data_IF_131627220947
#
_entry.id   IF_131627220947
#
_cell.length_a   1.000
_cell.length_b   1.000
_cell.length_c   1.000
_cell.angle_alpha   90.00
_cell.angle_beta   90.00
_cell.angle_gamma   90.00
#
_symmetry.space_group_name_H-M   'P 1'
#
loop_
_entity.id
_entity.type
_entity.pdbx_description
1 polymer ?
#
# COMPACT_ATOMS: atom_id res chain seq x y z
N UNK A 1 11.36 25.87 -49.44
CA UNK A 1 9.98 25.51 -49.19
C UNK A 1 10.69 24.41 -48.06
N UNK A 2 10.67 25.03 -46.85
CA UNK A 2 9.37 25.88 -45.83
C UNK A 2 7.63 25.26 -46.28
N UNK A 3 7.69 24.10 -45.54
CA UNK A 3 6.90 23.15 -44.77
C UNK A 3 6.35 23.80 -43.43
N UNK A 4 5.85 24.47 -43.20
CA UNK A 4 5.42 24.43 -41.72
C UNK A 4 4.14 23.57 -41.46
N UNK A 5 4.68 22.96 -39.81
CA UNK A 5 3.78 22.06 -38.95
C UNK A 5 3.16 23.08 -37.98
N UNK A 6 1.93 22.74 -36.99
CA UNK A 6 1.48 24.18 -36.50
C UNK A 6 1.50 22.98 -35.24
N UNK A 7 1.89 24.16 -33.99
CA UNK A 7 1.71 23.50 -32.58
C UNK A 7 0.32 23.08 -32.50
N UNK A 8 0.42 22.67 -31.07
CA UNK A 8 -1.48 22.22 -30.93
C UNK A 8 -1.44 23.23 -29.63
N UNK A 9 -2.72 23.71 -29.67
CA UNK A 9 -2.93 24.46 -29.02
C UNK A 9 -3.51 24.01 -27.34
N UNK A 10 -2.75 24.85 -26.24
CA UNK A 10 -2.38 25.06 -25.24
C UNK A 10 -4.16 24.88 -24.41
N UNK A 11 -4.94 23.42 -24.24
CA UNK A 11 -6.39 24.21 -23.37
C UNK A 11 -5.79 24.76 -22.34
N UNK A 12 -6.73 25.79 -21.86
CA UNK A 12 -6.24 26.59 -20.49
C UNK A 12 -7.32 25.95 -19.72
N UNK A 13 -7.52 24.82 -18.60
CA UNK A 13 -8.37 24.57 -18.23
C UNK A 13 -8.59 25.44 -16.90
N UNK A 14 -9.17 26.90 -16.43
CA UNK A 14 -9.65 26.85 -15.51
C UNK A 14 -10.03 26.04 -14.22
N UNK A 15 -9.29 25.81 -13.16
CA UNK A 15 -10.02 25.18 -11.85
C UNK A 15 -9.70 26.04 -10.88
N UNK A 16 -11.25 26.21 -10.71
CA UNK A 16 -11.78 27.10 -9.24
C UNK A 16 -11.41 26.01 -8.16
N UNK A 17 -10.67 26.83 -7.36
CA UNK A 17 -10.35 26.74 -6.28
C UNK A 17 -11.04 26.60 -4.87
N UNK A 18 -12.20 25.65 -4.61
CA UNK A 18 -12.71 25.96 -3.23
C UNK A 18 -12.27 25.49 -1.76
N UNK A 19 -12.04 26.38 -1.19
CA UNK A 19 -11.27 26.55 -0.20
C UNK A 19 -12.82 26.06 1.33
N UNK A 20 -12.24 24.73 1.87
CA UNK A 20 -13.21 23.88 2.53
C UNK A 20 -12.41 24.13 4.00
N UNK A 21 -12.32 24.77 4.77
CA UNK A 21 -11.81 25.47 6.31
C UNK A 21 -13.02 23.83 7.05
N UNK A 22 -12.01 22.99 7.67
CA UNK A 22 -12.50 22.16 8.52
C UNK A 22 -12.04 22.35 9.76
N UNK A 23 -12.21 22.96 10.81
CA UNK A 23 -11.80 23.28 12.49
C UNK A 23 -12.09 21.72 13.18
N UNK A 24 -10.44 21.71 13.55
CA UNK A 24 -9.99 20.73 14.64
C UNK A 24 -10.29 21.00 15.85
N UNK A 25 -11.11 19.95 16.34
CA UNK A 25 -11.40 19.61 17.73
C UNK A 25 -10.36 18.57 18.38
N UNK A 26 -9.28 19.33 19.22
CA UNK A 26 -8.58 18.59 20.45
C UNK A 26 -9.35 18.13 21.28
N UNK A 27 -10.03 17.47 21.21
CA UNK A 27 -9.96 15.96 22.58
C UNK A 27 -9.13 15.13 23.36
N UNK A 28 -8.24 15.93 24.17
CA UNK A 28 -6.92 15.49 25.14
C UNK A 28 -7.73 14.76 25.59
N UNK A 29 -7.46 13.36 26.58
CA UNK A 29 -7.47 13.01 28.05
C UNK A 29 -6.33 12.35 28.97
N UNK A 30 -5.36 12.68 29.00
CA UNK A 30 -4.46 11.80 29.73
C UNK A 30 -5.34 10.96 30.53
N UNK A 31 -3.99 9.80 30.59
CA UNK A 31 -4.49 8.91 31.58
C UNK A 31 -3.76 8.34 32.30
N UNK A 32 -2.05 8.67 33.15
CA UNK A 32 -1.24 8.43 33.82
C UNK A 32 -1.53 7.27 35.08
N UNK A 33 -0.90 6.01 34.68
CA UNK A 33 -1.29 5.13 35.50
C UNK A 33 -0.59 4.21 36.00
N UNK A 34 0.61 4.19 36.76
CA UNK A 34 2.18 3.13 36.81
C UNK A 34 1.41 3.03 38.22
N UNK A 35 0.87 1.17 38.51
CA UNK A 35 1.29 0.50 39.54
C UNK A 35 1.50 -0.86 39.18
N UNK A 36 2.73 -1.00 39.58
CA UNK A 36 3.45 -2.22 39.72
C UNK A 36 2.87 -2.85 41.14
N UNK A 37 2.86 -4.05 41.35
CA UNK A 37 3.15 -5.13 41.92
C UNK A 37 2.36 -6.44 42.01
N UNK A 38 2.99 -7.66 41.84
CA UNK A 38 2.97 -8.56 42.79
C UNK A 38 1.76 -9.87 41.84
N UNK A 39 2.46 -11.11 41.96
CA UNK A 39 2.15 -12.58 41.92
C UNK A 39 1.02 -13.49 41.92
N UNK A 40 0.16 -13.94 41.55
CA UNK A 40 -0.24 -15.52 42.14
C UNK A 40 -1.24 -15.55 40.51
N UNK A 41 -0.99 -17.06 40.14
CA UNK A 41 -1.84 -17.63 38.83
C UNK A 41 -3.16 -18.00 39.04
N UNK A 42 -4.02 -17.98 38.87
CA UNK A 42 -4.93 -18.31 38.72
C UNK A 42 -5.26 -19.15 37.70
N UNK A 43 -5.29 -20.17 37.96
CA UNK A 43 -5.52 -21.39 37.04
C UNK A 43 -7.05 -21.65 36.22
N UNK A 44 -6.91 -21.41 35.26
CA UNK A 44 -7.80 -20.61 33.87
C UNK A 44 -8.51 -22.25 33.59
N UNK A 45 -9.32 -22.63 33.07
CA UNK A 45 -9.76 -23.78 33.03
C UNK A 45 -10.01 -23.60 31.70
N UNK A 46 -9.57 -24.37 30.55
CA UNK A 46 -9.14 -24.30 28.95
C UNK A 46 -10.93 -24.25 28.31
N UNK A 47 -11.23 -23.03 28.35
CA UNK A 47 -12.48 -23.04 27.25
C UNK A 47 -11.88 -23.63 25.49
N UNK A 48 -12.26 -24.29 25.82
CA UNK A 48 -12.37 -24.97 24.42
C UNK A 48 -13.23 -24.21 23.02
N UNK A 49 -12.32 -23.51 22.90
CA UNK A 49 -13.63 -22.41 21.55
C UNK A 49 -13.30 -23.57 20.21
N UNK A 50 -14.08 -23.76 20.03
CA UNK A 50 -15.05 -24.71 18.89
C UNK A 50 -14.60 -23.61 17.90
N UNK A 51 -13.72 -23.86 16.65
CA UNK A 51 -13.05 -22.84 15.33
C UNK A 51 -14.50 -23.06 14.92
N UNK A 52 -15.43 -22.54 14.89
CA UNK A 52 -15.77 -22.21 13.79
C UNK A 52 -15.23 -21.80 12.41
N UNK A 53 -14.89 -22.86 11.55
CA UNK A 53 -14.58 -22.64 10.20
C UNK A 53 -15.00 -21.21 9.97
N UNK A 54 -14.16 -20.52 9.47
CA UNK A 54 -14.65 -18.89 9.05
C UNK A 54 -15.18 -19.36 7.74
N UNK A 55 -16.26 -19.01 7.17
CA UNK A 55 -16.53 -19.02 5.65
C UNK A 55 -15.86 -18.66 4.70
N UNK A 56 -15.31 -19.30 4.12
CA UNK A 56 -14.43 -19.01 2.58
C UNK A 56 -15.55 -18.37 1.77
N UNK A 57 -15.85 -17.27 1.78
CA UNK A 57 -16.93 -16.80 0.70
C UNK A 57 -16.10 -16.28 -0.22
N UNK A 58 -17.00 -17.19 -1.45
CA UNK A 58 -16.92 -17.31 -2.63
C UNK A 58 -17.18 -15.80 -3.34
N UNK A 59 -16.74 -15.02 -3.99
CA UNK A 59 -16.93 -14.37 -5.21
C UNK A 59 -18.68 -14.49 -5.64
N UNK A 60 -19.07 -13.13 -5.55
CA UNK A 60 -20.36 -12.96 -6.42
C UNK A 60 -19.95 -12.88 -7.79
N UNK A 61 -20.68 -12.98 -8.74
CA UNK A 61 -19.95 -12.73 -10.53
C UNK A 61 -20.57 -11.24 -10.44
N UNK A 62 -21.05 -10.32 -9.52
CA UNK A 62 -21.09 -8.89 -9.34
C UNK A 62 -19.87 -8.21 -8.78
N UNK A 63 -19.45 -9.09 -7.44
CA UNK A 63 -18.06 -8.60 -6.89
C UNK A 63 -16.94 -8.55 -8.39
N UNK A 64 -17.05 -9.64 -9.18
CA UNK A 64 -16.28 -10.08 -10.30
C UNK A 64 -16.50 -9.28 -11.10
N UNK A 65 -17.31 -8.47 -11.65
CA UNK A 65 -17.31 -7.69 -12.54
C UNK A 65 -16.59 -6.54 -11.95
N UNK A 66 -17.15 -5.71 -10.61
CA UNK A 66 -16.59 -5.06 -10.40
C UNK A 66 -14.89 -4.97 -9.86
N UNK A 67 -14.26 -6.28 -9.76
CA UNK A 67 -13.02 -6.20 -9.39
C UNK A 67 -12.44 -6.03 -11.08
N UNK A 68 -12.78 -7.08 -11.84
CA UNK A 68 -12.48 -6.79 -13.49
C UNK A 68 -12.18 -5.20 -13.94
N UNK A 69 -13.70 -4.23 -13.40
CA UNK A 69 -13.34 -2.96 -14.30
C UNK A 69 -12.72 -2.26 -13.22
N UNK A 70 -12.17 -2.53 -11.84
CA UNK A 70 -11.47 -1.71 -11.14
C UNK A 70 -9.93 -2.37 -11.50
N UNK A 71 -9.81 -3.38 -12.43
CA UNK A 71 -8.10 -3.53 -12.71
C UNK A 71 -8.10 -2.83 -14.07
N UNK A 72 -8.65 -3.22 -14.95
CA UNK A 72 -8.91 -2.19 -16.40
C UNK A 72 -8.32 -0.67 -16.21
N UNK A 73 -9.60 -0.33 -15.30
CA UNK A 73 -9.64 1.21 -14.96
C UNK A 73 -8.24 1.79 -14.70
N UNK A 74 -7.26 1.16 -14.13
CA UNK A 74 -6.09 1.56 -13.77
C UNK A 74 -5.60 0.58 -12.54
N UNK A 75 -6.79 -0.04 -11.82
CA UNK A 75 -5.46 -1.31 -10.93
C UNK A 75 -4.30 -1.96 -11.12
N UNK A 76 -4.44 -2.36 -12.40
CA UNK A 76 -3.25 -2.90 -13.12
C UNK A 76 -1.79 -2.20 -13.08
N UNK A 77 -2.29 -0.76 -14.22
CA UNK A 77 -1.10 0.11 -13.72
C UNK A 77 -0.76 0.33 -12.42
N UNK A 78 -1.26 0.49 -11.61
CA UNK A 78 -0.52 0.68 -9.82
C UNK A 78 0.24 -0.70 -9.44
N UNK A 79 -0.32 -1.94 -9.46
CA UNK A 79 -0.42 -2.87 -9.32
C UNK A 79 1.48 -3.05 -10.28
N UNK A 80 1.67 -2.72 -11.18
CA UNK A 80 2.70 -2.50 -12.30
C UNK A 80 3.84 -1.69 -11.55
N UNK A 81 3.12 -0.21 -11.38
CA UNK A 81 4.51 0.73 -10.85
C UNK A 81 4.91 0.15 -9.83
N UNK A 82 4.13 -0.57 -8.65
CA UNK A 82 5.00 -0.50 -7.12
C UNK A 82 5.93 -2.03 -7.40
N UNK A 83 5.33 -2.80 -8.26
CA UNK A 83 6.45 -4.15 -8.53
C UNK A 83 7.62 -3.61 -9.50
N UNK A 84 7.62 -2.67 -10.28
CA UNK A 84 9.02 -2.16 -11.14
C UNK A 84 9.64 -1.36 -10.37
N UNK A 85 8.89 -0.36 -9.47
CA UNK A 85 9.83 0.35 -8.41
C UNK A 85 10.55 -0.21 -7.09
N UNK A 86 10.02 -1.56 -6.74
CA UNK A 86 10.59 -2.33 -6.11
C UNK A 86 11.40 -2.95 -6.29
N UNK A 87 10.94 -3.31 -7.86
CA UNK A 87 12.46 -4.09 -8.70
C UNK A 87 13.47 -3.35 -8.40
N UNK A 88 13.60 -2.00 -9.12
CA UNK A 88 14.78 -1.11 -9.35
C UNK A 88 15.23 -0.91 -8.09
N UNK A 89 14.99 -0.63 -6.88
CA UNK A 89 15.42 -0.30 -5.63
C UNK A 89 15.76 -1.57 -5.14
N UNK A 90 15.61 -3.20 -5.81
CA UNK A 90 16.16 -4.23 -5.49
C UNK A 90 17.92 -4.37 -6.50
N UNK A 91 17.45 -3.85 -7.68
CA UNK A 91 18.55 -4.17 -8.72
C UNK A 91 19.64 -2.92 -8.52
N UNK A 92 19.72 -2.21 -7.81
CA UNK A 92 20.38 -1.03 -8.15
C UNK A 92 21.89 -1.16 -6.98
N UNK A 93 21.64 -2.59 -6.92
CA UNK A 93 23.60 -2.80 -6.90
C UNK A 93 24.19 -2.10 -5.56
N UNK A 94 25.26 -1.77 -5.62
CA UNK A 94 25.80 -0.94 -4.39
C UNK A 94 25.90 0.43 -4.55
N UNK A 95 25.22 0.80 -5.78
CA UNK A 95 25.13 2.54 -5.78
C UNK A 95 24.44 3.17 -4.78
N UNK A 96 24.62 3.76 -3.84
CA UNK A 96 23.33 4.53 -2.97
C UNK A 96 22.39 5.43 -3.57
N UNK A 97 22.96 5.92 -4.32
CA UNK A 97 22.01 7.10 -5.22
C UNK A 97 20.97 6.02 -5.89
N UNK A 98 21.25 5.16 -6.72
CA UNK A 98 20.32 4.48 -7.14
C UNK A 98 19.43 4.11 -6.18
N UNK A 99 19.67 3.25 -5.10
CA UNK A 99 19.24 2.79 -3.55
C UNK A 99 18.43 3.94 -3.40
N UNK A 100 18.43 4.90 -3.08
CA UNK A 100 17.81 6.25 -2.71
C UNK A 100 16.69 6.56 -3.50
N UNK A 101 16.98 6.70 -4.92
CA UNK A 101 15.90 6.45 -5.77
C UNK A 101 14.65 5.83 -5.69
N UNK A 102 15.31 4.55 -5.61
CA UNK A 102 14.95 3.26 -5.68
C UNK A 102 13.59 3.54 -4.53
N UNK A 103 14.18 3.69 -3.56
CA UNK A 103 13.09 4.04 -2.30
C UNK A 103 12.29 5.28 -2.29
N UNK A 104 12.83 6.01 -3.09
CA UNK A 104 11.60 7.44 -2.85
C UNK A 104 10.58 6.83 -4.16
N UNK A 105 11.21 6.57 -5.21
CA UNK A 105 9.94 5.62 -6.09
C UNK A 105 8.88 4.49 -5.16
N UNK A 106 9.22 4.06 -4.48
CA UNK A 106 8.43 3.03 -4.02
C UNK A 106 7.36 4.17 -3.21
N UNK A 107 7.67 5.18 -2.50
CA UNK A 107 7.07 6.14 -1.60
C UNK A 107 6.15 6.41 -2.09
N UNK A 108 6.20 7.07 -3.72
CA UNK A 108 5.69 7.90 -4.76
C UNK A 108 4.63 6.83 -5.20
N UNK A 109 4.76 5.80 -5.67
CA UNK A 109 3.48 4.36 -6.25
C UNK A 109 2.98 4.20 -5.50
N UNK A 110 3.72 3.68 -3.87
CA UNK A 110 2.46 3.53 -3.13
C UNK A 110 1.00 4.58 -2.40
N UNK A 111 1.75 5.99 -2.75
CA UNK A 111 1.07 7.24 -2.23
C UNK A 111 0.25 7.24 -3.60
N UNK A 112 0.44 7.24 -5.19
CA UNK A 112 -0.63 6.89 -5.90
C UNK A 112 -1.45 6.12 -6.19
N UNK A 113 -0.86 4.72 -5.55
CA UNK A 113 -1.86 3.92 -5.25
C UNK A 113 -2.97 3.58 -4.28
N UNK A 114 -2.68 4.70 -2.56
CA UNK A 114 -3.30 4.81 -1.79
C UNK A 114 -4.76 5.62 -2.43
N UNK A 115 -4.04 6.77 -3.20
CA UNK A 115 -5.26 7.82 -3.58
C UNK A 115 -6.04 7.56 -4.45
N UNK A 116 -6.00 5.84 -5.51
CA UNK A 116 -7.12 4.97 -6.67
C UNK A 116 -8.10 4.68 -5.51
N UNK A 117 -8.95 4.26 -6.40
CA UNK A 117 -10.35 4.11 -5.44
C UNK A 117 -10.11 2.42 -4.61
N UNK A 118 -10.43 1.93 -3.79
CA UNK A 118 -10.46 0.62 -3.43
C UNK A 118 -10.82 -0.12 -4.01
N UNK A 119 -10.38 -1.24 -4.10
CA UNK A 119 -10.59 -2.62 -4.69
C UNK A 119 -11.96 -3.27 -4.12
N UNK A 120 -12.83 -3.17 -5.01
CA UNK A 120 -14.10 -4.09 -4.54
C UNK A 120 -13.96 -5.46 -4.52
N UNK A 121 -13.39 -5.92 -3.42
CA UNK A 121 -13.19 -7.22 -2.84
C UNK A 121 -12.53 -6.83 -1.95
N UNK A 122 -13.23 -7.75 -0.21
CA UNK A 122 -12.87 -7.56 0.94
C UNK A 122 -11.55 -7.91 1.33
N UNK A 123 -11.46 -9.10 0.77
CA UNK A 123 -10.02 -9.61 0.86
C UNK A 123 -9.31 -9.23 0.25
N UNK A 124 -8.91 -8.86 -1.01
CA UNK A 124 -7.75 -8.58 -1.81
C UNK A 124 -7.42 -6.86 -0.92
N UNK A 125 -8.97 -6.37 -0.74
CA UNK A 125 -8.08 -4.66 -0.41
C UNK A 125 -7.84 -5.30 0.72
N UNK A 126 -7.88 -5.68 1.68
CA UNK A 126 -7.15 -5.59 3.26
C UNK A 126 -5.75 -6.03 2.66
N UNK A 127 -5.03 -7.09 1.60
CA UNK A 127 -4.01 -7.26 1.73
C UNK A 127 -3.22 -5.90 0.61
N UNK A 128 -4.15 -5.29 -0.15
CA UNK A 128 -3.75 -4.25 -0.74
C UNK A 128 -3.20 -3.30 0.13
N UNK A 129 -4.01 -2.81 1.04
CA UNK A 129 -4.17 -2.01 1.71
C UNK A 129 -2.63 -2.38 2.97
N UNK A 130 -2.56 -3.17 3.36
CA UNK A 130 -1.12 -3.28 4.40
C UNK A 130 -0.26 -3.61 3.39
N UNK A 131 -0.04 -4.30 2.32
CA UNK A 131 0.92 -3.90 1.55
C UNK A 131 1.42 -2.68 1.33
N UNK A 132 0.54 -1.68 0.93
CA UNK A 132 0.73 -0.17 0.68
C UNK A 132 1.47 0.53 1.84
N UNK A 133 0.76 0.42 2.80
CA UNK A 133 1.61 0.49 4.08
C UNK A 133 2.93 0.45 4.52
N UNK A 134 3.11 -1.13 3.86
CA UNK A 134 4.25 -1.32 4.32
C UNK A 134 5.67 -0.83 3.37
N UNK A 135 4.84 -1.07 1.94
CA UNK A 135 5.79 -0.07 1.34
C UNK A 135 6.08 1.48 0.95
N UNK A 136 4.93 1.87 1.46
CA UNK A 136 5.36 3.60 2.10
C UNK A 136 6.31 3.72 2.94
N UNK A 137 6.22 2.67 4.14
CA UNK A 137 6.82 2.90 5.66
C UNK A 137 8.42 2.72 5.30
N UNK A 138 8.15 1.37 4.65
CA UNK A 138 10.02 0.71 4.32
C UNK A 138 10.32 1.68 2.99
N UNK A 139 10.01 2.12 2.25
CA UNK A 139 10.68 3.26 1.17
C UNK A 139 11.22 4.77 2.12
N UNK A 140 10.27 5.17 3.11
CA UNK A 140 10.45 6.33 4.07
C UNK A 140 11.95 5.89 4.77
N UNK A 141 11.66 4.78 5.70
CA UNK A 141 12.60 3.79 6.44
C UNK A 141 14.04 4.04 5.58
N UNK A 142 13.92 3.30 4.54
CA UNK A 142 14.76 2.99 3.44
C UNK A 142 15.88 4.51 3.09
N UNK A 143 15.25 4.90 2.62
CA UNK A 143 15.53 6.38 2.09
C UNK A 143 16.07 7.29 2.94
N UNK A 144 15.78 7.35 4.71
CA UNK A 144 16.14 8.04 5.72
C UNK A 144 17.54 7.38 6.13
N UNK A 145 17.45 6.26 6.65
CA UNK A 145 18.82 5.52 6.53
C UNK A 145 19.89 5.09 5.67
N UNK A 146 19.75 5.68 4.41
CA UNK A 146 20.84 5.81 2.97
C UNK A 146 21.25 7.72 3.28
N UNK A 147 20.61 8.44 3.98
CA UNK A 147 20.60 9.74 3.07
C UNK A 147 21.49 9.62 4.90
N UNK A 148 21.18 9.18 6.16
CA UNK A 148 21.99 9.21 7.37
C UNK A 148 23.78 8.16 7.33
N UNK A 149 23.19 7.57 6.07
CA UNK A 149 24.30 6.47 6.42
C UNK A 149 24.17 5.81 7.43
N UNK A 150 23.12 5.00 8.00
CA UNK A 150 22.82 4.15 8.40
C UNK A 150 21.93 2.95 7.90
N UNK A 151 23.25 1.76 7.54
CA UNK A 151 23.08 0.51 6.83
C UNK A 151 22.31 -0.13 7.79
N UNK A 152 21.91 0.11 9.21
CA UNK A 152 20.91 -0.88 9.63
C UNK A 152 19.70 -0.42 9.51
N UNK A 153 19.76 0.50 9.33
CA UNK A 153 18.17 1.03 9.21
C UNK A 153 17.75 1.07 7.73
N UNK A 154 18.63 1.69 7.03
CA UNK A 154 18.47 1.28 5.36
C UNK A 154 17.57 -0.31 5.29
N UNK A 155 18.92 -1.00 5.20
CA UNK A 155 18.08 -2.86 5.55
C UNK A 155 16.68 -3.29 6.15
N UNK A 156 16.39 -2.68 7.20
CA UNK A 156 15.37 -2.24 8.34
C UNK A 156 14.29 -1.94 6.76
N UNK A 157 14.47 -0.62 5.92
CA UNK A 157 13.64 -0.30 5.29
C UNK A 157 13.10 -1.28 4.22
N UNK A 158 14.36 -1.91 3.40
CA UNK A 158 14.15 -2.68 2.49
C UNK A 158 13.58 -4.09 2.95
N UNK A 159 13.47 -4.52 4.30
CA UNK A 159 12.69 -5.57 4.69
C UNK A 159 11.17 -5.40 5.08
N UNK A 160 11.23 -4.24 5.08
CA UNK A 160 9.84 -3.96 5.27
C UNK A 160 8.97 -3.89 3.70
N UNK A 161 10.14 -3.11 2.96
CA UNK A 161 9.58 -3.49 1.43
C UNK A 161 9.37 -4.98 0.69
N UNK A 162 10.20 -5.51 1.22
CA UNK A 162 10.10 -7.16 0.89
C UNK A 162 8.37 -7.64 1.60
N UNK A 163 8.17 -7.23 2.77
CA UNK A 163 6.79 -7.23 3.43
C UNK A 163 5.78 -6.84 2.56
N UNK A 164 5.65 -5.70 2.20
CA UNK A 164 4.81 -5.03 1.80
C UNK A 164 4.80 -5.69 -0.14
N UNK A 165 5.47 -6.28 -0.54
CA UNK A 165 5.60 -7.12 -1.84
C UNK A 165 5.00 -8.26 -1.93
N UNK A 166 5.02 -9.17 -0.12
CA UNK A 166 4.41 -10.11 0.07
C UNK A 166 3.12 -9.67 -0.26
N UNK A 167 2.33 -8.89 0.70
CA UNK A 167 1.15 -8.61 1.03
C UNK A 167 0.53 -8.01 -0.80
N UNK A 168 1.53 -7.91 -1.73
CA UNK A 168 1.09 -7.32 -2.93
C UNK A 168 0.70 -8.57 -3.82
N UNK A 169 1.70 -9.91 -3.95
CA UNK A 169 1.26 -10.85 -4.30
C UNK A 169 0.38 -11.48 -3.71
N UNK A 170 -0.05 -11.24 -2.56
CA UNK A 170 -1.33 -11.98 -1.95
C UNK A 170 -2.82 -11.38 -2.65
N UNK A 171 -2.94 -9.91 -2.65
CA UNK A 171 -3.53 -8.98 -3.72
C UNK A 171 -3.98 -9.65 -5.01
N UNK A 172 -2.32 -9.58 -5.51
CA UNK A 172 -2.69 -10.26 -7.31
C UNK A 172 -3.30 -11.58 -7.17
N UNK A 173 -2.81 -12.50 -6.18
CA UNK A 173 -3.44 -14.00 -6.40
C UNK A 173 -5.33 -14.11 -6.39
N UNK A 174 -5.55 -12.69 -5.50
CA UNK A 174 -6.77 -12.90 -4.78
C UNK A 174 -7.35 -12.22 -6.04
N UNK A 175 -7.16 -11.45 -6.58
CA UNK A 175 -7.65 -10.14 -7.94
C UNK A 175 -7.90 -11.49 -9.27
N UNK A 176 -6.72 -12.14 -9.58
CA UNK A 176 -6.81 -13.43 -10.44
C UNK A 176 -7.37 -14.56 -10.07
N UNK A 177 -7.89 -15.04 -8.90
CA UNK A 177 -9.21 -15.73 -8.48
C UNK A 177 -10.42 -15.20 -8.62
N UNK A 178 -10.81 -14.16 -8.52
CA UNK A 178 -11.89 -13.89 -8.60
C UNK A 178 -11.49 -13.42 -10.23
N UNK A 179 -11.43 -12.73 -11.09
CA UNK A 179 -11.40 -12.97 -12.42
C UNK A 179 -11.61 -14.24 -13.12
N UNK A 180 -11.10 -15.43 -12.55
CA UNK A 180 -11.00 -16.98 -13.32
C UNK A 180 -12.87 -17.06 -12.97
N UNK A 181 -13.13 -16.86 -11.86
CA UNK A 181 -14.56 -17.46 -11.65
C UNK A 181 -15.85 -16.73 -12.52
N UNK A 182 -14.99 -15.23 -12.71
CA UNK A 182 -15.83 -14.54 -13.95
C UNK A 182 -16.27 -15.67 -15.53
N UNK A 183 -15.08 -16.10 -15.61
CA UNK A 183 -15.19 -16.53 -16.90
C UNK A 183 -16.04 -17.72 -17.00
#
# INVERSE_FOLDING_TARGET
MRDRVPSPLTSTAAITVTVMTAAVLLSGCSNQGSTAATSAPPSSAASATTATAAPTSTPTADAARQVTSWYEQGGRAKITALTDSTRKTANSGNDPVMHSLGCLSVVRDATAAQAYPPIPDTQAQASWSKALTQLLQGGYICSDGLQKKDTARASQGMATIQDGLTDLTTTVSRINAVLQESR
#
